data_IF_015863952889
#
_entry.id   IF_015863952889
#
_cell.length_a   1.000
_cell.length_b   1.000
_cell.length_c   1.000
_cell.angle_alpha   90.00
_cell.angle_beta   90.00
_cell.angle_gamma   90.00
#
_symmetry.space_group_name_H-M   'P 1'
#
loop_
_entity.id
_entity.type
_entity.pdbx_description
1 polymer ?
#
# COMPACT_ATOMS: atom_id res chain seq x y z
N UNK A 1 -22.09 -27.26 -11.84
CA UNK A 1 -21.03 -26.31 -11.93
C UNK A 1 -20.22 -26.31 -13.05
N UNK A 2 -19.79 -25.51 -13.57
CA UNK A 2 -19.73 -25.53 -15.18
C UNK A 2 -17.77 -25.38 -14.98
N UNK A 3 -17.19 -26.46 -15.32
CA UNK A 3 -15.63 -26.20 -15.44
C UNK A 3 -15.16 -24.90 -15.90
N UNK A 4 -13.55 -24.47 -15.95
CA UNK A 4 -13.18 -23.56 -16.00
C UNK A 4 -13.13 -23.74 -17.55
N UNK A 5 -13.41 -23.02 -18.64
CA UNK A 5 -13.07 -23.20 -19.63
C UNK A 5 -11.54 -22.83 -20.63
N UNK A 6 -10.39 -22.70 -19.55
CA UNK A 6 -9.58 -22.82 -20.18
C UNK A 6 -8.24 -23.22 -18.87
N UNK A 7 -7.85 -24.86 -19.28
CA UNK A 7 -6.67 -25.01 -18.69
C UNK A 7 -5.48 -24.26 -19.58
N UNK A 8 -4.81 -23.28 -18.66
CA UNK A 8 -3.84 -22.70 -19.48
C UNK A 8 -2.90 -23.65 -18.20
N UNK A 9 -2.13 -24.05 -18.62
CA UNK A 9 -0.51 -24.76 -17.79
C UNK A 9 0.32 -23.55 -18.22
N UNK A 10 0.18 -22.98 -17.14
CA UNK A 10 1.58 -21.51 -17.23
C UNK A 10 2.48 -22.62 -16.47
N UNK A 11 4.30 -22.29 -17.35
CA UNK A 11 5.24 -23.11 -17.33
C UNK A 11 5.48 -22.72 -15.28
N UNK A 12 6.08 -23.80 -14.63
CA UNK A 12 6.19 -23.23 -13.01
C UNK A 12 4.95 -23.65 -12.55
N UNK A 13 3.92 -23.95 -12.77
CA UNK A 13 2.67 -23.65 -12.23
C UNK A 13 2.88 -25.15 -11.03
N UNK A 14 3.07 -26.09 -11.22
CA UNK A 14 3.86 -27.06 -9.82
C UNK A 14 4.29 -26.50 -8.91
N UNK A 15 5.75 -25.72 -9.05
CA UNK A 15 6.35 -24.96 -8.15
C UNK A 15 6.20 -23.90 -7.46
N UNK A 16 4.70 -23.11 -8.44
CA UNK A 16 4.11 -22.68 -7.32
C UNK A 16 3.04 -22.28 -6.76
N UNK A 17 2.56 -23.77 -6.73
CA UNK A 17 1.78 -25.06 -5.79
C UNK A 17 2.43 -25.19 -5.01
N UNK A 18 3.57 -25.68 -4.92
CA UNK A 18 4.67 -26.30 -3.67
C UNK A 18 4.60 -25.16 -2.58
N UNK A 19 5.45 -23.57 -3.51
CA UNK A 19 5.61 -22.53 -2.58
C UNK A 19 4.82 -21.99 -2.08
N UNK A 20 3.49 -22.08 -2.64
CA UNK A 20 2.37 -21.74 -1.90
C UNK A 20 1.77 -22.43 -0.66
N UNK A 21 2.10 -23.85 -0.37
CA UNK A 21 2.06 -24.75 0.50
C UNK A 21 3.42 -24.19 1.44
N UNK A 22 4.57 -24.11 1.00
CA UNK A 22 5.58 -24.00 2.32
C UNK A 22 5.31 -22.91 2.53
N UNK A 23 4.96 -21.64 1.80
CA UNK A 23 4.32 -19.93 2.89
C UNK A 23 2.77 -20.33 3.76
N UNK A 24 1.82 -21.04 2.96
CA UNK A 24 1.11 -21.73 3.94
C UNK A 24 1.35 -22.35 5.52
N UNK A 25 2.33 -23.09 5.56
CA UNK A 25 3.32 -23.66 6.64
C UNK A 25 3.99 -22.82 7.21
N UNK A 26 4.72 -21.78 6.78
CA UNK A 26 5.34 -20.69 7.44
C UNK A 26 4.39 -19.83 8.05
N UNK A 27 3.79 -19.19 7.70
CA UNK A 27 2.42 -18.70 8.67
C UNK A 27 2.56 -17.50 9.07
N UNK A 28 3.55 -16.37 9.77
CA UNK A 28 4.05 -15.72 10.24
C UNK A 28 3.00 -15.16 11.26
N UNK A 29 2.80 -14.75 12.57
CA UNK A 29 1.98 -14.37 13.15
C UNK A 29 2.13 -12.69 12.90
N UNK A 30 1.93 -11.76 12.42
CA UNK A 30 2.48 -10.42 12.58
C UNK A 30 1.76 -9.59 13.95
N UNK A 31 2.08 -8.67 14.47
CA UNK A 31 2.08 -8.13 15.70
C UNK A 31 0.48 -7.35 15.82
N UNK A 32 -0.24 -8.23 16.45
CA UNK A 32 -1.99 -7.39 16.27
C UNK A 32 -2.11 -6.43 17.57
N UNK A 33 -1.42 -5.96 18.00
CA UNK A 33 -1.61 -5.06 19.23
C UNK A 33 -2.28 -3.66 19.17
N UNK A 34 -3.53 -3.67 18.67
CA UNK A 34 -3.97 -2.03 18.76
C UNK A 34 -3.52 -0.98 19.91
N UNK A 35 -3.36 -0.15 19.66
CA UNK A 35 -2.87 1.00 20.46
C UNK A 35 -4.12 1.59 21.10
N UNK A 36 -3.96 2.04 22.33
CA UNK A 36 -4.95 2.58 23.56
C UNK A 36 -5.17 3.87 22.53
N UNK A 37 -4.74 4.77 21.98
CA UNK A 37 -4.93 5.92 20.90
C UNK A 37 -4.30 5.87 19.30
N UNK A 38 -4.74 4.68 18.62
CA UNK A 38 -4.30 5.18 16.96
C UNK A 38 -4.22 6.01 16.42
N UNK A 39 -3.45 5.77 15.25
CA UNK A 39 -3.31 6.94 14.24
C UNK A 39 -4.14 6.36 13.03
N UNK A 40 -4.94 7.04 13.14
CA UNK A 40 -6.41 6.28 11.78
C UNK A 40 -5.81 7.21 10.31
N UNK A 41 -5.30 6.42 9.56
CA UNK A 41 -4.88 6.29 8.51
C UNK A 41 -6.26 6.20 7.47
N UNK A 42 -6.17 7.07 6.43
CA UNK A 42 -7.65 6.55 5.63
C UNK A 42 -6.90 6.65 4.13
N UNK A 43 -7.16 5.63 3.62
CA UNK A 43 -6.34 5.06 2.21
C UNK A 43 -7.55 5.13 0.98
N UNK A 44 -7.41 5.81 0.24
CA UNK A 44 -8.05 5.94 -0.82
C UNK A 44 -7.22 5.73 -2.55
N UNK A 45 -7.77 5.31 -3.34
CA UNK A 45 -7.22 5.41 -4.60
C UNK A 45 -8.18 5.16 -5.75
N UNK A 46 -7.57 5.63 -7.23
CA UNK A 46 -8.23 5.83 -8.95
C UNK A 46 -9.52 6.22 -8.65
N UNK A 47 -9.62 7.38 -7.80
CA UNK A 47 -10.89 8.11 -7.77
C UNK A 47 -11.55 8.48 -9.03
N UNK A 48 -10.49 8.88 -10.06
CA UNK A 48 -11.35 9.36 -11.63
C UNK A 48 -12.19 10.74 -11.40
N UNK A 49 -12.21 11.65 -10.55
CA UNK A 49 -12.81 12.75 -9.91
C UNK A 49 -14.33 12.30 -9.19
N UNK A 50 -14.01 11.08 -8.88
CA UNK A 50 -15.29 10.81 -7.98
C UNK A 50 -14.68 11.22 -6.30
N UNK A 51 -16.00 11.61 -5.68
CA UNK A 51 -15.77 12.06 -4.23
C UNK A 51 -16.78 10.83 -3.49
N UNK A 52 -16.09 10.30 -2.99
CA UNK A 52 -16.59 9.08 -2.06
C UNK A 52 -16.62 9.75 -0.85
N UNK A 53 -17.84 9.23 -0.17
CA UNK A 53 -17.86 9.54 1.30
C UNK A 53 -16.62 8.97 2.15
N UNK A 54 -15.78 10.08 3.06
CA UNK A 54 -15.05 9.40 3.34
C UNK A 54 -14.94 9.60 4.98
N UNK A 55 -14.59 8.34 5.73
CA UNK A 55 -14.26 8.12 6.94
C UNK A 55 -13.74 9.24 7.73
N UNK A 56 -13.86 9.72 8.95
CA UNK A 56 -13.37 10.77 9.81
C UNK A 56 -11.96 10.10 10.02
N UNK A 57 -10.58 11.00 10.03
CA UNK A 57 -9.25 10.32 10.14
C UNK A 57 -8.27 11.31 10.62
N UNK A 58 -6.89 10.76 10.96
CA UNK A 58 -6.06 11.88 11.02
C UNK A 58 -5.26 12.38 9.96
N UNK A 59 -5.20 11.01 9.04
CA UNK A 59 -4.31 11.39 7.72
C UNK A 59 -5.10 10.74 6.88
N UNK A 60 -5.42 11.31 5.51
CA UNK A 60 -5.84 10.92 4.29
C UNK A 60 -4.69 11.01 3.44
N UNK A 61 -4.44 9.54 2.68
CA UNK A 61 -3.41 9.40 1.78
C UNK A 61 -4.38 8.51 0.67
N UNK A 62 -3.98 9.69 -0.38
CA UNK A 62 -4.85 9.31 -1.88
C UNK A 62 -3.53 8.77 -2.79
N UNK A 63 -3.32 7.36 -3.22
CA UNK A 63 -2.29 6.97 -3.17
C UNK A 63 -3.22 6.90 -5.30
N UNK A 64 -2.82 7.38 -6.62
CA UNK A 64 -2.71 7.58 -7.60
C UNK A 64 -4.35 7.79 -8.28
N UNK A 65 -4.32 8.67 -9.41
CA UNK A 65 -5.90 8.61 -10.08
C UNK A 65 -6.50 9.77 -9.51
N UNK A 66 -6.20 10.59 -9.11
CA UNK A 66 -6.83 11.43 -8.29
C UNK A 66 -8.42 12.56 -9.25
N UNK A 67 -7.59 13.13 -10.04
CA UNK A 67 -8.21 13.43 -10.54
C UNK A 67 -7.87 14.49 -12.56
N UNK A 68 -8.99 14.75 -13.15
CA UNK A 68 -8.59 15.16 -14.11
C UNK A 68 -8.93 17.01 -13.88
N UNK A 69 -9.51 17.16 -12.95
CA UNK A 69 -10.17 18.42 -13.20
C UNK A 69 -9.58 19.64 -12.13
N UNK A 70 -8.84 19.00 -10.81
CA UNK A 70 -7.89 19.70 -9.98
C UNK A 70 -8.48 20.68 -8.90
N UNK A 71 -9.43 20.25 -8.56
CA UNK A 71 -10.20 20.69 -6.73
C UNK A 71 -10.50 19.36 -5.95
N UNK A 72 -9.44 19.76 -4.87
CA UNK A 72 -9.16 18.85 -4.05
C UNK A 72 -9.15 19.36 -2.41
N UNK A 73 -11.33 19.92 -2.28
CA UNK A 73 -11.80 20.23 -1.22
C UNK A 73 -12.15 18.79 -0.19
N UNK A 74 -11.41 18.09 0.04
CA UNK A 74 -11.67 16.81 0.81
C UNK A 74 -11.55 17.06 2.54
N UNK A 75 -12.01 16.97 3.66
CA UNK A 75 -12.29 17.30 4.81
C UNK A 75 -11.60 16.20 5.81
N UNK A 76 -10.09 16.52 5.88
CA UNK A 76 -9.25 15.78 6.09
C UNK A 76 -8.11 16.61 7.11
N UNK A 77 -7.94 16.88 8.47
CA UNK A 77 -6.91 17.67 9.12
C UNK A 77 -5.50 17.96 8.09
N UNK A 78 -4.81 16.48 7.66
CA UNK A 78 -4.03 16.28 6.82
C UNK A 78 -4.21 15.61 5.69
N UNK A 79 -3.40 15.88 4.18
CA UNK A 79 -4.03 15.11 2.79
C UNK A 79 -2.63 14.65 2.48
N UNK A 80 -2.20 14.03 1.98
CA UNK A 80 -0.92 13.36 1.07
C UNK A 80 -1.28 12.69 0.41
N UNK A 81 -1.10 13.55 -1.35
CA UNK A 81 -1.43 12.82 -2.44
C UNK A 81 -0.37 11.84 -3.61
N UNK A 82 -0.33 11.32 -3.91
CA UNK A 82 0.96 10.72 -5.12
C UNK A 82 0.29 10.75 -6.38
N UNK A 83 0.39 11.51 -7.55
CA UNK A 83 0.07 11.12 -8.45
C UNK A 83 0.15 9.65 -9.67
N UNK A 84 -0.89 9.75 -10.00
CA UNK A 84 -1.04 8.31 -10.99
C UNK A 84 -0.30 8.79 -12.54
N UNK A 85 -0.92 7.86 -13.39
CA UNK A 85 -0.30 7.66 -14.85
C UNK A 85 -1.41 8.46 -15.62
N UNK A 86 -2.38 8.39 -14.81
CA UNK A 86 -3.63 9.07 -15.47
C UNK A 86 -3.83 10.68 -14.87
N UNK A 87 -2.50 11.33 -13.88
CA UNK A 87 -2.74 12.83 -13.44
C UNK A 87 -1.40 13.24 -14.31
N UNK A 88 -1.81 13.42 -15.79
CA UNK A 88 -0.72 13.48 -16.96
C UNK A 88 -0.32 15.24 -16.22
N UNK A 89 -1.23 16.08 -15.91
CA UNK A 89 -1.31 17.20 -15.52
C UNK A 89 -0.45 17.50 -14.47
N UNK A 90 -0.12 16.77 -13.70
CA UNK A 90 1.04 16.63 -12.86
C UNK A 90 2.70 16.65 -13.52
N UNK A 91 2.76 15.98 -14.49
CA UNK A 91 4.01 15.55 -14.94
C UNK A 91 4.17 17.33 -15.92
N UNK A 92 4.91 17.69 -15.66
CA UNK A 92 5.46 19.31 -16.32
C UNK A 92 6.50 18.96 -17.50
N UNK A 93 7.07 17.90 -17.34
CA UNK A 93 7.77 17.38 -18.88
C UNK A 93 7.70 16.10 -19.71
N UNK A 94 6.57 15.75 -19.33
CA UNK A 94 5.76 14.88 -20.19
C UNK A 94 4.62 15.49 -21.26
N UNK A 95 3.58 16.77 -20.56
CA UNK A 95 2.69 17.77 -21.32
C UNK A 95 3.08 18.05 -22.25
N UNK A 96 4.35 19.06 -22.03
CA UNK A 96 4.99 19.56 -23.35
C UNK A 96 5.15 19.03 -24.75
N UNK A 97 5.80 17.29 -24.02
CA UNK A 97 5.96 16.43 -25.45
C UNK A 97 4.86 15.45 -25.84
N UNK A 98 3.86 15.77 -24.96
CA UNK A 98 2.02 14.95 -25.76
C UNK A 98 1.58 16.13 -24.81
N UNK A 99 1.16 16.99 -25.84
CA UNK A 99 -0.23 18.02 -25.50
C UNK A 99 -1.39 17.40 -25.91
N UNK A 100 -1.49 16.60 -26.91
CA UNK A 100 -2.75 15.99 -27.32
C UNK A 100 -3.48 14.96 -26.24
N UNK A 101 -2.45 14.64 -25.15
CA UNK A 101 -3.19 14.05 -23.71
C UNK A 101 -3.26 14.73 -22.54
N UNK A 102 -3.97 16.12 -22.78
CA UNK A 102 -4.76 17.33 -22.35
C UNK A 102 -6.42 17.18 -21.87
N UNK A 103 -6.67 15.93 -22.98
CA UNK A 103 -7.63 15.97 -22.90
C UNK A 103 -8.61 16.38 -23.14
N UNK A 104 -8.73 17.96 -23.90
CA UNK A 104 -9.25 18.83 -24.29
C UNK A 104 -9.48 19.87 -22.87
N UNK A 105 -8.22 19.76 -21.83
CA UNK A 105 -8.16 20.43 -20.43
C UNK A 105 -7.06 21.88 -21.13
N UNK A 106 -7.32 23.02 -20.35
CA UNK A 106 -6.78 24.33 -20.50
C UNK A 106 -6.07 24.60 -18.83
N UNK A 107 -6.34 23.94 -17.97
CA UNK A 107 -5.63 24.01 -16.90
C UNK A 107 -4.32 23.84 -16.98
N UNK A 108 -3.62 24.19 -15.92
CA UNK A 108 -1.89 23.48 -16.10
C UNK A 108 -1.85 23.44 -14.46
N UNK A 109 -0.92 22.80 -14.28
CA UNK A 109 -0.73 23.08 -12.60
C UNK A 109 -0.50 24.32 -11.21
N UNK A 110 -0.20 24.92 -12.17
CA UNK A 110 -0.45 26.30 -11.52
C UNK A 110 -1.57 26.83 -11.15
N UNK A 111 -2.90 26.48 -12.06
CA UNK A 111 -4.48 26.35 -11.72
C UNK A 111 -4.78 25.54 -10.77
N UNK A 112 -4.33 24.59 -10.06
CA UNK A 112 -4.58 23.77 -8.89
C UNK A 112 -4.80 24.97 -7.76
N UNK A 113 -5.58 24.40 -7.30
CA UNK A 113 -6.49 24.89 -5.93
C UNK A 113 -5.66 23.49 -4.65
N UNK A 114 -4.42 23.42 -4.27
CA UNK A 114 -4.19 22.49 -3.32
C UNK A 114 -4.29 22.57 -1.91
N UNK A 115 -5.30 23.17 -1.79
CA UNK A 115 -5.88 24.13 -0.16
C UNK A 115 -4.49 23.62 0.13
N UNK A 116 -4.88 22.72 2.03
CA UNK A 116 -4.32 21.62 2.73
C UNK A 116 -3.45 20.59 2.29
N UNK A 117 -3.68 20.53 1.05
CA UNK A 117 -2.29 19.11 0.13
C UNK A 117 -1.02 19.18 0.16
N UNK A 118 -0.49 17.95 0.45
CA UNK A 118 1.01 17.77 0.39
C UNK A 118 0.99 17.23 -0.79
N UNK A 119 1.75 17.61 -1.75
CA UNK A 119 1.72 16.75 -3.00
C UNK A 119 3.08 16.16 -3.07
N UNK A 120 3.74 14.88 -2.80
CA UNK A 120 4.72 14.49 -2.92
C UNK A 120 5.83 14.22 -4.12
N UNK A 121 5.55 14.29 -5.26
CA UNK A 121 6.13 14.42 -6.55
C UNK A 121 7.76 13.33 -6.77
N UNK A 122 7.62 12.05 -6.35
CA UNK A 122 8.58 11.21 -5.87
C UNK A 122 9.53 11.58 -4.68
N UNK A 123 9.34 12.76 -4.23
CA UNK A 123 9.66 12.99 -2.31
C UNK A 123 9.06 12.15 -1.30
N UNK A 124 9.63 12.65 -0.19
CA UNK A 124 9.07 12.28 1.23
C UNK A 124 8.80 13.22 1.80
N UNK A 125 7.65 13.20 2.80
CA UNK A 125 7.30 13.90 4.00
C UNK A 125 7.59 13.20 5.59
N UNK A 126 7.87 14.40 6.27
CA UNK A 126 7.15 13.53 7.68
C UNK A 126 6.57 14.67 8.82
N UNK A 127 5.47 13.76 9.26
CA UNK A 127 4.23 14.55 9.57
C UNK A 127 4.22 14.07 11.38
N UNK A 128 4.07 15.09 11.98
CA UNK A 128 4.53 14.77 13.49
C UNK A 128 3.14 14.94 14.14
N UNK A 129 2.61 14.38 14.84
CA UNK A 129 0.79 13.59 15.23
C UNK A 129 0.85 14.34 16.71
N UNK A 130 0.24 14.93 17.25
CA UNK A 130 0.51 15.43 19.00
C UNK A 130 -0.34 14.16 19.56
N UNK A 131 0.16 13.41 20.53
CA UNK A 131 -0.45 12.20 21.25
C UNK A 131 -1.34 12.83 21.77
N UNK A 132 -2.69 12.41 22.37
CA UNK A 132 -3.81 13.21 22.57
C UNK A 132 -3.45 12.86 24.33
N UNK A 133 -3.33 13.87 24.87
CA UNK A 133 -3.05 13.88 26.82
C UNK A 133 -4.07 12.92 27.46
N UNK A 134 -3.33 11.60 27.64
CA UNK A 134 -4.47 10.99 28.88
C UNK A 134 -4.55 12.00 29.79
N UNK A 135 -5.99 12.44 30.48
CA UNK A 135 -6.07 12.30 31.56
C UNK A 135 -6.41 12.01 32.58
N UNK A 136 -4.75 12.16 33.41
CA UNK A 136 -4.66 11.35 34.57
C UNK A 136 -2.76 11.42 34.86
N UNK A 137 -2.23 11.54 33.83
CA UNK A 137 -0.70 11.41 34.22
C UNK A 137 0.41 12.57 34.07
N UNK A 138 0.63 13.37 34.01
CA UNK A 138 1.39 14.44 34.52
C UNK A 138 3.15 14.25 33.91
N UNK A 139 3.74 13.81 33.08
CA UNK A 139 4.73 13.26 32.81
C UNK A 139 4.77 14.36 31.57
N UNK A 140 5.99 15.08 31.68
CA UNK A 140 6.24 16.47 30.58
C UNK A 140 6.88 15.81 29.33
N UNK A 141 6.94 14.05 28.36
CA UNK A 141 7.13 14.05 27.65
C UNK A 141 6.28 13.14 26.79
N UNK A 142 5.01 13.40 26.20
CA UNK A 142 4.70 12.85 25.39
C UNK A 142 5.41 13.37 24.13
N UNK A 143 6.19 12.68 23.50
CA UNK A 143 7.13 13.07 22.04
C UNK A 143 5.98 12.47 21.25
N UNK A 144 5.74 13.60 20.26
CA UNK A 144 4.69 13.57 19.05
C UNK A 144 5.17 12.09 18.24
N UNK A 145 3.53 11.27 17.96
CA UNK A 145 4.05 10.12 16.91
C UNK A 145 4.63 11.04 15.11
N UNK A 146 5.92 10.63 15.11
CA UNK A 146 6.32 11.05 13.20
C UNK A 146 6.15 10.04 12.77
N UNK A 147 5.59 10.29 11.26
CA UNK A 147 5.05 9.22 10.42
C UNK A 147 5.61 9.74 8.80
N UNK A 148 6.77 9.20 8.72
CA UNK A 148 7.15 9.24 7.47
C UNK A 148 6.73 8.96 6.31
N UNK A 149 6.14 9.84 5.02
CA UNK A 149 5.33 8.76 3.76
C UNK A 149 6.50 9.26 2.54
N UNK A 150 6.75 7.90 1.65
CA UNK A 150 7.56 8.53 0.54
C UNK A 150 6.79 8.39 -0.49
N UNK A 151 6.48 9.10 -1.48
CA UNK A 151 5.70 9.10 -2.75
C UNK A 151 6.27 8.69 -4.10
N UNK A 152 6.82 7.55 -3.89
CA UNK A 152 7.91 7.26 -4.87
C UNK A 152 7.15 5.88 -5.35
N UNK A 153 7.52 5.90 -6.41
CA UNK A 153 6.61 4.64 -7.38
C UNK A 153 7.79 3.02 -6.90
N UNK A 154 7.65 2.47 -5.88
CA UNK A 154 8.21 1.55 -5.52
C UNK A 154 8.09 0.29 -6.22
N UNK A 155 8.29 -0.07 -7.70
CA UNK A 155 8.60 -1.13 -8.75
C UNK A 155 8.92 -2.64 -8.15
N UNK A 156 10.03 -2.31 -6.94
CA UNK A 156 11.00 -3.24 -6.60
C UNK A 156 10.78 -3.46 -5.37
N UNK A 157 10.20 -5.08 -5.54
CA UNK A 157 10.00 -5.67 -3.97
C UNK A 157 11.25 -5.57 -2.87
N UNK A 158 12.60 -5.31 -3.94
CA UNK A 158 13.85 -5.12 -3.09
C UNK A 158 13.58 -4.22 -2.34
N UNK A 159 13.48 -2.66 -2.87
CA UNK A 159 13.16 -1.79 -2.36
C UNK A 159 12.26 -1.69 -1.02
N UNK A 160 11.58 -2.44 -1.21
CA UNK A 160 9.90 -2.37 0.30
C UNK A 160 10.92 -3.42 1.01
N UNK A 161 11.56 -4.57 0.73
CA UNK A 161 12.15 -5.46 1.84
C UNK A 161 13.62 -4.67 2.41
N UNK A 162 13.74 -3.77 2.22
CA UNK A 162 15.17 -2.88 2.41
C UNK A 162 14.66 -1.57 3.66
N UNK A 163 13.36 -1.03 3.01
CA UNK A 163 12.77 -0.15 4.04
C UNK A 163 12.27 -0.09 5.27
N UNK A 164 11.77 -1.77 4.72
CA UNK A 164 10.61 -1.99 5.46
C UNK A 164 9.47 -1.17 6.29
N UNK A 165 8.72 -1.02 5.32
CA UNK A 165 7.83 0.31 5.50
C UNK A 165 6.41 -0.64 6.55
N UNK A 166 6.05 0.05 7.36
CA UNK A 166 5.02 -0.08 8.36
C UNK A 166 3.60 -0.30 7.47
N UNK A 167 3.33 0.71 6.66
CA UNK A 167 2.38 1.03 5.38
C UNK A 167 2.74 0.89 4.18
N UNK A 168 2.48 0.43 2.90
CA UNK A 168 2.56 0.36 1.81
C UNK A 168 1.05 0.66 1.13
N UNK A 169 0.47 1.70 0.30
CA UNK A 169 -0.95 2.17 -0.20
C UNK A 169 -0.26 2.53 -1.43
N UNK A 170 -1.46 1.40 -2.43
CA UNK A 170 -1.49 1.50 -3.70
C UNK A 170 -2.67 1.08 -4.87
N UNK A 171 -3.11 1.71 -5.40
CA UNK A 171 -4.11 1.26 -6.64
C UNK A 171 -3.27 0.67 -8.02
N UNK A 172 -4.89 0.89 -8.70
CA UNK A 172 -4.84 0.40 -10.58
C UNK A 172 -5.13 -0.93 -10.76
N UNK A 173 -4.95 -1.60 -9.69
CA UNK A 173 -5.23 -3.38 -9.47
C UNK A 173 -6.67 -3.27 -9.46
N UNK A 174 -7.60 -2.92 -10.13
CA UNK A 174 -9.67 -3.54 -10.03
C UNK A 174 -9.74 -5.13 -9.56
N UNK A 175 -8.72 -5.92 -9.24
CA UNK A 175 -9.26 -7.36 -9.04
C UNK A 175 -8.58 -7.34 -7.98
N UNK A 176 -7.87 -6.57 -6.93
CA UNK A 176 -7.37 -7.16 -5.52
C UNK A 176 -7.50 -6.27 -4.64
N UNK A 177 -8.45 -5.74 -4.45
CA UNK A 177 -9.06 -4.41 -3.38
C UNK A 177 -8.97 -5.02 -2.33
N UNK A 178 -8.47 -4.36 -0.84
CA UNK A 178 -8.29 -4.90 0.43
C UNK A 178 -7.12 -4.65 1.29
N UNK A 179 -6.66 -4.69 1.84
CA UNK A 179 -5.65 -5.18 3.33
C UNK A 179 -5.07 -6.23 3.06
N UNK A 180 -3.43 -6.87 3.14
CA UNK A 180 -2.71 -7.70 3.68
C UNK A 180 -1.84 -7.47 4.30
N UNK A 181 -1.77 -7.80 5.97
CA UNK A 181 -0.79 -7.68 6.61
C UNK A 181 0.41 -8.87 6.19
N UNK A 182 1.53 -8.45 6.15
CA UNK A 182 2.88 -9.06 5.38
C UNK A 182 3.89 -9.17 6.14
N UNK A 183 4.69 -10.03 6.80
CA UNK A 183 5.92 -10.19 7.54
C UNK A 183 7.15 -10.74 6.80
N UNK A 184 7.61 -9.52 5.97
CA UNK A 184 8.93 -9.26 5.16
C UNK A 184 9.81 -10.29 5.58
N UNK A 185 10.17 -11.37 5.75
CA UNK A 185 11.44 -12.17 6.05
C UNK A 185 11.73 -12.80 4.98
N UNK A 186 12.73 -13.86 4.98
CA UNK A 186 13.46 -14.67 4.23
C UNK A 186 12.46 -15.56 2.81
N UNK A 187 11.60 -16.20 4.25
CA UNK A 187 10.51 -17.24 3.38
C UNK A 187 9.38 -16.44 2.15
N UNK A 188 9.38 -15.19 2.72
CA UNK A 188 8.47 -14.32 2.19
C UNK A 188 8.77 -13.59 0.89
N UNK A 189 10.54 -13.54 0.87
CA UNK A 189 11.25 -12.79 -0.26
C UNK A 189 11.78 -14.43 -0.95
N UNK A 190 11.98 -15.02 -0.74
CA UNK A 190 11.59 -16.71 -1.27
C UNK A 190 10.89 -16.74 -2.18
N UNK A 191 9.69 -16.58 -1.70
CA UNK A 191 8.04 -16.96 -2.18
C UNK A 191 8.12 -16.24 -3.86
N UNK A 192 8.71 -14.81 -3.71
CA UNK A 192 8.47 -13.68 -4.40
C UNK A 192 9.48 -13.60 -5.57
N UNK A 193 10.32 -14.06 -5.47
CA UNK A 193 11.71 -14.44 -6.49
C UNK A 193 11.11 -15.82 -6.95
N UNK A 194 10.29 -16.33 -6.58
CA UNK A 194 10.02 -17.77 -7.25
C UNK A 194 8.28 -17.46 -8.25
N UNK A 195 7.81 -16.27 -8.08
CA UNK A 195 6.60 -16.22 -9.00
C UNK A 195 7.11 -15.58 -10.03
N UNK A 196 8.57 -14.68 -9.88
CA UNK A 196 8.50 -14.11 -11.24
C UNK A 196 9.67 -15.21 -12.25
N UNK A 197 10.60 -15.25 -11.88
CA UNK A 197 11.92 -16.77 -12.52
C UNK A 197 12.33 -18.10 -12.23
N UNK A 198 11.95 -18.30 -10.90
CA UNK A 198 13.33 -19.07 -10.22
C UNK A 198 12.50 -20.76 -10.31
N UNK A 199 13.00 -21.06 -10.39
CA UNK A 199 13.31 -23.24 -10.30
C UNK A 199 12.93 -24.26 -9.41
N UNK A 200 13.39 -25.04 -9.37
CA UNK A 200 13.30 -25.92 -8.06
C UNK A 200 14.51 -25.75 -6.97
N UNK A 201 15.12 -25.00 -7.58
CA UNK A 201 16.24 -24.96 -6.31
C UNK A 201 16.13 -23.65 -5.07
N UNK A 202 14.80 -22.60 -5.68
CA UNK A 202 14.08 -21.94 -4.87
C UNK A 202 13.21 -22.28 -3.92
N UNK A 203 12.41 -23.45 -4.11
CA UNK A 203 11.30 -24.38 -3.57
C UNK A 203 12.42 -25.20 -2.53
N UNK A 204 13.29 -25.48 -3.43
CA UNK A 204 14.43 -26.20 -2.14
C UNK A 204 14.25 -25.69 -1.01
N UNK A 205 15.32 -24.60 -1.13
CA UNK A 205 15.61 -23.54 -0.20
C UNK A 205 14.65 -22.53 0.66
N UNK A 206 13.68 -22.54 -0.34
CA UNK A 206 11.96 -21.82 0.82
C UNK A 206 12.11 -23.12 1.96
N UNK A 207 11.90 -24.49 1.53
CA UNK A 207 11.79 -25.53 2.46
C UNK A 207 12.40 -25.77 3.61
N UNK A 208 14.04 -25.50 3.14
CA UNK A 208 15.02 -25.31 4.34
C UNK A 208 14.63 -24.09 5.57
N UNK A 209 14.03 -22.80 4.56
CA UNK A 209 14.14 -21.48 5.39
C UNK A 209 12.80 -21.63 6.88
N UNK A 210 11.89 -22.51 5.95
CA UNK A 210 10.89 -22.61 6.76
C UNK A 210 11.13 -23.84 7.54
N UNK A 211 11.70 -24.63 7.53
CA UNK A 211 12.51 -25.84 8.37
C UNK A 211 13.25 -25.01 9.21
N UNK A 212 13.98 -24.07 9.56
CA UNK A 212 14.93 -23.04 10.10
C UNK A 212 13.93 -22.46 10.74
N UNK A 213 13.40 -21.75 10.25
CA UNK A 213 12.00 -20.85 11.21
C UNK A 213 11.41 -22.07 11.98
N UNK A 214 10.57 -22.93 11.63
CA UNK A 214 9.98 -23.65 12.71
C UNK A 214 11.04 -24.40 14.11
N UNK A 215 11.86 -24.73 13.51
CA UNK A 215 13.16 -25.13 14.46
C UNK A 215 13.57 -23.99 15.80
N UNK A 216 13.96 -22.74 15.08
CA UNK A 216 14.03 -21.56 15.92
C UNK A 216 12.77 -21.26 16.83
N UNK A 217 11.17 -21.25 16.12
CA UNK A 217 10.34 -21.30 17.18
C UNK A 217 9.92 -22.36 18.15
N UNK A 218 10.43 -23.54 17.78
CA UNK A 218 10.50 -24.53 19.48
C UNK A 218 11.79 -24.20 20.02
N UNK A 219 12.51 -23.31 19.99
CA UNK A 219 13.44 -23.64 20.70
C UNK A 219 13.93 -21.91 21.47
N UNK A 220 13.05 -20.86 20.58
CA UNK A 220 13.06 -19.46 21.36
C UNK A 220 11.98 -19.17 21.41
N UNK A 221 11.71 -18.37 22.52
CA UNK A 221 9.65 -17.66 22.26
C UNK A 221 9.85 -16.91 21.31
N UNK A 222 8.65 -16.91 20.97
CA UNK A 222 8.31 -16.25 19.56
C UNK A 222 8.37 -15.19 19.63
N UNK A 223 9.30 -14.29 18.70
CA UNK A 223 9.89 -12.71 18.75
C UNK A 223 8.67 -12.24 17.82
N UNK A 224 7.06 -11.35 17.85
CA UNK A 224 6.53 -10.91 17.34
C UNK A 224 7.06 -9.90 16.36
N UNK A 225 6.76 -10.24 15.11
CA UNK A 225 7.64 -9.53 14.13
C UNK A 225 6.34 -8.10 13.33
N UNK A 226 7.20 -7.10 13.61
CA UNK A 226 6.41 -6.07 12.92
C UNK A 226 6.24 -6.37 11.48
N UNK A 227 5.47 -6.82 10.94
CA UNK A 227 4.19 -6.98 10.07
C UNK A 227 4.62 -5.07 8.88
N UNK A 228 4.28 -5.38 7.83
CA UNK A 228 4.29 -4.68 6.71
C UNK A 228 2.86 -4.74 6.41
N UNK A 229 2.03 -3.46 6.51
CA UNK A 229 0.36 -3.73 5.69
C UNK A 229 0.22 -2.72 4.24
N UNK A 230 -0.20 -3.89 3.90
CA UNK A 230 -0.36 -3.97 2.46
C UNK A 230 -1.93 -2.99 2.23
N UNK A 231 -2.20 -1.81 1.36
CA UNK A 231 -3.35 -1.51 1.32
C UNK A 231 -3.56 -1.21 -0.59
N UNK A 232 -4.10 -1.78 -1.31
CA UNK A 232 -5.04 -2.11 -2.06
C UNK A 232 -5.97 -1.12 -2.27
N UNK A 233 -6.14 0.54 -2.37
CA UNK A 233 -6.93 1.06 -1.84
C UNK A 233 -8.53 1.80 -3.25
N UNK A 234 -8.29 0.97 -4.40
CA UNK A 234 -8.76 1.62 -5.12
C UNK A 234 -10.25 1.43 -4.92
N UNK A 235 -10.73 2.38 -4.85
CA UNK A 235 -12.20 2.64 -4.71
C UNK A 235 -13.17 2.22 -6.00
N UNK A 236 -12.65 2.20 -6.80
CA UNK A 236 -13.28 1.55 -8.45
C UNK A 236 -12.97 0.05 -8.43
N UNK A 237 -14.28 -0.72 -8.50
CA UNK A 237 -14.17 -2.40 -9.06
C UNK A 237 -15.01 -2.68 -10.27
N UNK A 238 -14.26 -3.99 -11.04
CA UNK A 238 -15.06 -4.47 -12.07
C UNK A 238 -14.66 -3.93 -13.62
N UNK A 239 -15.17 -4.53 -14.63
CA UNK A 239 -14.16 -3.97 -15.51
C UNK A 239 -15.54 -2.50 -16.56
N UNK A 240 -15.82 -2.08 -15.82
CA UNK A 240 -17.02 -1.03 -15.82
C UNK A 240 -16.33 0.22 -15.02
N UNK A 241 -15.50 -0.01 -13.99
CA UNK A 241 -15.17 1.14 -13.15
C UNK A 241 -16.02 1.46 -12.26
N UNK A 242 -16.86 1.02 -11.99
CA UNK A 242 -17.91 1.42 -11.26
C UNK A 242 -17.47 1.56 -9.48
N UNK A 243 -17.71 2.82 -8.89
CA UNK A 243 -17.37 3.23 -7.81
C UNK A 243 -17.80 2.16 -6.79
N UNK A 244 -17.15 1.21 -5.88
CA UNK A 244 -17.97 0.51 -5.21
C UNK A 244 -17.28 -0.63 -4.08
N UNK A 245 -15.79 -0.13 -3.85
CA UNK A 245 -15.06 -0.13 -2.86
C UNK A 245 -14.88 0.62 -1.82
N UNK A 246 -15.50 0.67 -0.69
CA UNK A 246 -15.49 1.53 0.35
C UNK A 246 -13.85 1.99 0.90
N UNK A 247 -13.68 3.03 1.04
CA UNK A 247 -12.09 3.57 1.98
C UNK A 247 -11.50 2.80 2.74
N UNK A 248 -10.57 2.27 3.00
CA UNK A 248 -9.70 1.43 3.97
C UNK A 248 -9.14 2.21 4.98
N UNK A 249 -9.30 2.14 5.95
CA UNK A 249 -9.10 2.93 7.21
C UNK A 249 -7.79 1.74 8.00
N UNK A 250 -6.97 2.29 8.28
CA UNK A 250 -5.70 1.50 8.97
C UNK A 250 -5.29 2.38 10.42
N UNK A 251 -5.23 1.34 11.25
CA UNK A 251 -4.74 1.99 12.37
C UNK A 251 -3.05 1.45 13.16
N UNK A 252 -2.78 2.87 13.52
CA UNK A 252 -1.05 2.93 13.79
C UNK A 252 -1.08 3.20 15.50
#
# INVERSE_FOLDING_TARGET
MRAPLTSITLPGRHQREAASELRAIHNPKAKSSRPSNPLRVVCISDTDNARPILPPGDLLIHARDLTENGSFDEPHTCKVIIAGNHDVLLDEAFLPKYPERRYGQTKTKADLDWGSVIYLEDNCVTLDFPQAESIGDVSPSSQPRRLTIFGRCFYLAEEIAQILPHLVVFGHIHVSYGREDVVLDGVQRAYEVMTGWAGWMTVGWMAILVLLAKLKGLVLPNRDQEGTVFVNASVVSGSRNTLTNEPIVVEF
#
